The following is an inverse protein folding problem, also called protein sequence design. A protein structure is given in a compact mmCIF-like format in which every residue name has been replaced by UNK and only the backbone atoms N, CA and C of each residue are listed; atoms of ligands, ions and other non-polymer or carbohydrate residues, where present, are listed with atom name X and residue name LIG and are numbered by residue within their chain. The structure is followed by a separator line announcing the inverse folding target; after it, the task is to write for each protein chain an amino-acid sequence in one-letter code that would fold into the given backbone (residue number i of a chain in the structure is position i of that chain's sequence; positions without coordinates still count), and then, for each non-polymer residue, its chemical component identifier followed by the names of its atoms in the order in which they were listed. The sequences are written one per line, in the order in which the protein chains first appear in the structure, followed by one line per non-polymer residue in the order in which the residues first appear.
data_IF_336724337200
#
_entry.id   IF_336724337200
#
_cell.length_a   1.000
_cell.length_b   1.000
_cell.length_c   1.000
_cell.angle_alpha   90.00
_cell.angle_beta   90.00
_cell.angle_gamma   90.00
#
_symmetry.space_group_name_H-M   'P 1'
#
loop_
_entity.id
_entity.type
_entity.pdbx_description
1 polymer ?
#
# COMPACT_ATOMS: atom_id res chain seq x y z
N UNK A 1 -16.31 3.24 -5.91
CA UNK A 1 -16.75 4.10 -7.37
C UNK A 1 -17.98 5.02 -6.14
N UNK A 2 -18.91 4.45 -5.99
CA UNK A 2 -20.02 5.47 -5.58
C UNK A 2 -19.74 6.09 -4.09
N UNK A 3 -18.99 5.27 -3.30
CA UNK A 3 -18.80 5.53 -1.85
C UNK A 3 -17.28 6.95 -1.80
N UNK A 4 -16.97 6.73 -3.38
CA UNK A 4 -15.78 7.75 -3.50
C UNK A 4 -16.49 8.96 -3.97
N UNK A 5 -17.50 8.83 -4.82
CA UNK A 5 -18.49 10.21 -5.26
C UNK A 5 -19.38 10.92 -3.98
N UNK A 6 -19.36 9.65 -3.06
CA UNK A 6 -20.51 9.82 -1.63
C UNK A 6 -19.85 10.64 -0.96
N UNK A 7 -18.55 10.58 -0.49
CA UNK A 7 -17.23 11.17 0.31
C UNK A 7 -17.16 12.57 -0.01
N UNK A 8 -16.94 12.82 -1.39
CA UNK A 8 -16.85 14.17 -2.15
C UNK A 8 -17.93 14.86 -1.84
N UNK A 9 -19.42 14.68 -2.20
CA UNK A 9 -20.16 15.17 -1.58
C UNK A 9 -20.87 15.71 -0.14
N UNK A 10 -20.18 14.84 0.34
CA UNK A 10 -20.15 15.10 2.00
C UNK A 10 -19.15 16.04 2.35
N UNK A 11 -18.50 16.31 1.56
CA UNK A 11 -17.21 17.72 1.73
C UNK A 11 -15.97 16.77 2.32
N UNK A 12 -15.43 15.29 1.97
CA UNK A 12 -14.46 15.25 2.64
C UNK A 12 -13.24 15.86 1.22
N UNK A 13 -12.48 15.74 2.43
CA UNK A 13 -11.32 16.27 1.90
C UNK A 13 -10.29 15.10 0.83
N UNK A 14 -10.56 14.39 0.51
CA UNK A 14 -9.91 12.91 -0.04
C UNK A 14 -10.32 11.64 0.73
N UNK A 15 -9.81 10.79 -0.19
CA UNK A 15 -10.31 9.15 -0.35
C UNK A 15 -9.08 8.28 0.07
N UNK A 16 -8.88 7.33 0.56
CA UNK A 16 -7.83 6.07 0.67
C UNK A 16 -9.08 5.07 0.07
N UNK A 17 -8.31 4.50 -0.83
CA UNK A 17 -9.51 2.94 -0.71
C UNK A 17 -8.20 1.99 -0.30
N UNK A 18 -8.70 1.34 0.86
CA UNK A 18 -7.97 0.46 2.11
C UNK A 18 -7.85 -0.42 1.37
N UNK A 19 -7.06 -0.69 0.85
CA UNK A 19 -6.77 -2.37 0.03
C UNK A 19 -5.37 -2.12 -0.67
N UNK A 20 -4.33 -3.00 -0.18
CA UNK A 20 -3.26 -2.75 -0.27
C UNK A 20 -2.75 -3.35 -2.19
N UNK A 21 -4.01 -3.53 -2.78
CA UNK A 21 -4.02 -3.63 -4.06
C UNK A 21 -4.50 -2.69 -4.99
N UNK A 22 -4.64 -1.82 -4.33
CA UNK A 22 -4.62 -0.29 -4.80
C UNK A 22 -6.50 -0.21 -5.95
N UNK A 23 -7.54 -1.22 -6.12
CA UNK A 23 -8.00 -1.64 -6.74
C UNK A 23 -9.35 -0.59 -7.30
N UNK A 24 -9.56 -0.16 -8.33
CA UNK A 24 -10.15 1.05 -8.71
C UNK A 24 -9.42 2.76 -8.27
N UNK A 25 -8.61 2.60 -7.76
CA UNK A 25 -7.84 4.50 -7.57
C UNK A 25 -8.34 5.07 -9.13
N UNK A 26 -7.43 4.36 -9.81
CA UNK A 26 -7.49 5.55 -10.87
C UNK A 26 -8.65 5.76 -11.63
N UNK A 27 -9.63 4.49 -11.84
CA UNK A 27 -10.98 5.04 -11.93
C UNK A 27 -12.06 5.95 -11.11
N UNK A 28 -10.99 5.86 -9.67
CA UNK A 28 -11.64 6.86 -8.25
C UNK A 28 -11.33 8.34 -8.82
N UNK A 29 -10.08 8.50 -9.01
CA UNK A 29 -9.43 9.87 -9.55
C UNK A 29 -10.17 10.17 -10.78
N UNK A 30 -10.89 9.37 -12.42
CA UNK A 30 -11.40 10.32 -12.57
C UNK A 30 -12.85 11.27 -12.29
N UNK A 31 -13.27 10.30 -11.44
CA UNK A 31 -14.42 10.77 -11.46
C UNK A 31 -15.05 11.46 -9.91
N UNK A 32 -13.38 12.00 -8.89
CA UNK A 32 -13.77 12.78 -8.08
C UNK A 32 -12.42 13.84 -7.80
N UNK A 33 -12.71 14.84 -7.48
CA UNK A 33 -12.11 16.00 -7.72
C UNK A 33 -11.03 16.66 -6.29
N UNK A 34 -11.59 15.23 -5.65
CA UNK A 34 -10.67 15.59 -4.01
C UNK A 34 -10.07 14.28 -4.55
N UNK A 35 -8.02 14.15 -3.63
CA UNK A 35 -6.95 13.39 -3.63
C UNK A 35 -7.63 12.26 -3.38
N UNK A 36 -6.92 10.97 -4.01
CA UNK A 36 -7.52 9.27 -3.75
C UNK A 36 -5.75 8.38 -4.20
N UNK A 37 -5.74 8.21 -2.86
CA UNK A 37 -4.88 7.21 -2.82
C UNK A 37 -5.30 5.53 -2.57
N UNK A 38 -4.64 4.72 -3.13
CA UNK A 38 -4.86 3.02 -2.32
C UNK A 38 -3.70 3.30 -1.54
N UNK A 39 -3.48 2.27 -0.96
CA UNK A 39 -2.31 1.64 0.13
C UNK A 39 -0.63 1.20 -0.35
N UNK A 40 -0.92 0.59 -1.36
CA UNK A 40 0.28 0.06 -2.33
C UNK A 40 0.76 1.03 -1.99
N UNK A 41 0.45 1.90 -3.33
CA UNK A 41 1.61 3.22 -3.84
C UNK A 41 2.27 4.42 -2.98
N UNK A 42 1.66 4.81 -1.73
CA UNK A 42 2.10 5.21 -0.77
C UNK A 42 3.51 4.41 0.20
N UNK A 43 2.90 3.47 0.21
CA UNK A 43 3.79 2.69 1.19
C UNK A 43 5.64 2.20 0.13
N UNK A 44 4.84 2.24 -1.38
CA UNK A 44 6.25 1.55 -2.24
C UNK A 44 6.95 3.30 -1.97
N UNK A 45 6.46 4.59 -2.36
CA UNK A 45 6.87 5.47 -2.34
C UNK A 45 8.21 5.92 -1.08
N UNK A 46 7.23 5.85 0.03
CA UNK A 46 8.13 5.63 1.70
C UNK A 46 9.29 5.10 1.33
N UNK A 47 9.01 3.44 1.29
CA UNK A 47 10.03 3.01 1.17
C UNK A 47 11.21 3.21 0.24
N UNK A 48 10.65 3.51 -0.94
CA UNK A 48 12.07 4.26 -2.09
C UNK A 48 12.76 5.15 -1.43
N UNK A 49 12.14 6.24 -0.45
CA UNK A 49 13.26 7.06 0.37
C UNK A 49 14.10 7.05 1.08
N UNK A 50 13.42 5.42 1.91
CA UNK A 50 14.00 5.17 3.13
C UNK A 50 15.00 4.17 2.95
N UNK A 51 14.93 3.49 1.57
CA UNK A 51 16.13 2.97 1.67
C UNK A 51 16.78 2.16 -0.08
N UNK A 52 17.31 1.43 -0.28
CA UNK A 52 18.19 1.44 -1.55
C UNK A 52 17.47 0.13 -2.22
N UNK A 53 16.58 -0.76 -1.73
CA UNK A 53 15.78 -1.80 -1.54
C UNK A 53 14.34 -2.02 -0.65
N UNK A 54 13.67 -2.55 -1.08
CA UNK A 54 12.15 -2.79 -0.16
C UNK A 54 11.66 -3.93 -0.51
N UNK A 55 11.20 -4.69 0.22
CA UNK A 55 10.61 -6.11 -0.06
C UNK A 55 9.23 -5.94 0.82
N UNK A 56 7.84 -6.46 0.30
CA UNK A 56 6.54 -6.61 0.59
C UNK A 56 6.34 -8.07 1.19
N UNK A 57 5.74 -8.16 2.06
CA UNK A 57 4.93 -8.90 2.74
C UNK A 57 3.99 -9.09 2.71
N UNK A 58 3.39 -10.30 2.10
CA UNK A 58 1.89 -10.18 2.11
C UNK A 58 1.20 -11.38 2.49
N UNK A 59 -0.48 -11.68 2.19
CA UNK A 59 -1.01 -13.01 2.45
C UNK A 59 -0.77 -13.97 1.50
N UNK A 60 -1.04 -13.86 0.42
CA UNK A 60 -1.02 -15.67 -0.24
C UNK A 60 -0.74 -14.87 -1.26
N UNK A 61 0.32 -16.10 -1.66
CA UNK A 61 0.85 -16.01 -3.03
C UNK A 61 0.19 -15.63 -4.34
N UNK A 62 -0.84 -15.76 -4.47
CA UNK A 62 -1.63 -15.51 -5.66
C UNK A 62 -1.68 -14.38 -5.93
N UNK A 63 -1.15 -13.30 -5.30
CA UNK A 63 -1.58 -11.85 -4.56
C UNK A 63 -0.02 -10.91 -5.47
N UNK A 64 0.93 -12.18 -5.20
CA UNK A 64 2.53 -11.44 -5.67
C UNK A 64 2.60 -10.79 -7.05
N UNK A 65 2.13 -11.40 -8.19
CA UNK A 65 2.20 -10.84 -8.92
C UNK A 65 1.58 -9.86 -9.63
N UNK A 66 0.60 -9.35 -8.60
CA UNK A 66 -0.76 -8.29 -8.71
C UNK A 66 0.43 -7.33 -8.27
N UNK A 67 1.30 -7.48 -7.13
CA UNK A 67 1.62 -6.77 -6.03
C UNK A 67 3.10 -5.96 -7.29
N UNK A 68 3.86 -6.87 -7.79
CA UNK A 68 5.00 -6.67 -8.79
C UNK A 68 4.32 -6.03 -9.56
N UNK A 69 3.21 -6.09 -10.55
CA UNK A 69 2.47 -4.98 -11.37
C UNK A 69 2.49 -4.06 -11.12
N UNK A 70 1.94 -3.26 -9.21
CA UNK A 70 1.51 -2.54 -9.18
C UNK A 70 3.53 -1.53 -8.92
N UNK A 71 3.95 -1.91 -8.41
CA UNK A 71 5.47 -1.71 -8.58
C UNK A 71 6.23 -1.30 -10.09
N UNK A 72 5.68 -2.18 -10.70
CA UNK A 72 5.81 -1.74 -12.09
C UNK A 72 5.47 -0.40 -12.83
N UNK A 73 3.83 -0.78 -12.54
CA UNK A 73 3.32 0.78 -12.97
C UNK A 73 3.36 1.61 -12.11
N UNK A 74 3.92 2.18 -10.96
CA UNK A 74 4.35 2.91 -10.29
C UNK A 74 5.40 3.57 -10.59
N UNK A 75 6.22 2.70 -11.59
CA UNK A 75 7.94 2.57 -11.52
C UNK A 75 8.85 2.63 -10.84
N UNK A 76 8.81 1.64 -9.96
CA UNK A 76 9.54 1.28 -8.58
C UNK A 76 10.06 -0.07 -8.58
N UNK A 77 9.72 -0.72 -9.60
CA UNK A 77 9.92 -1.96 -9.72
C UNK A 77 11.15 -2.51 -9.50
N UNK A 78 12.28 -1.57 -9.83
CA UNK A 78 13.92 -2.07 -9.85
C UNK A 78 14.59 -1.86 -8.26
N UNK A 79 13.50 -0.71 -7.18
CA UNK A 79 13.92 -1.20 -6.07
C UNK A 79 12.77 -2.14 -4.89
N UNK A 80 12.02 -2.92 -5.77
CA UNK A 80 11.45 -4.11 -5.48
C UNK A 80 12.30 -5.22 -4.97
N UNK A 81 12.74 -5.54 -3.92
CA UNK A 81 14.01 -6.87 -3.95
C UNK A 81 13.06 -8.31 -4.16
N UNK A 82 12.05 -7.84 -3.45
CA UNK A 82 11.33 -9.50 -3.44
C UNK A 82 9.54 -9.07 -3.02
N UNK A 83 8.32 -9.78 -3.54
CA UNK A 83 7.56 -10.01 -2.63
C UNK A 83 7.23 -11.48 -1.96
N UNK A 84 7.09 -11.05 -0.55
CA UNK A 84 7.04 -12.53 0.45
C UNK A 84 5.66 -12.48 0.75
N UNK A 85 5.31 -14.33 0.66
CA UNK A 85 3.95 -14.86 1.44
C UNK A 85 3.85 -15.50 2.54
N UNK A 86 3.29 -15.39 3.28
CA UNK A 86 3.05 -15.45 4.82
C UNK A 86 2.49 -16.91 4.48
N UNK A 87 1.65 -17.08 3.14
CA UNK A 87 0.88 -18.67 3.22
C UNK A 87 -0.69 -18.30 4.49
N UNK A 88 -1.26 -17.09 5.01
CA UNK A 88 -2.72 -16.75 5.69
C UNK A 88 -3.43 -16.00 4.87
N UNK A 89 -4.62 -16.56 4.38
CA UNK A 89 -5.73 -16.22 4.05
C UNK A 89 -6.49 -14.74 4.41
N UNK A 90 -6.62 -13.58 4.14
CA UNK A 90 -6.93 -12.66 4.84
C UNK A 90 -7.86 -12.71 5.86
N UNK A 91 -8.95 -13.35 6.01
CA UNK A 91 -9.74 -13.71 7.13
C UNK A 91 -9.50 -13.88 8.51
N UNK A 92 -7.97 -14.56 8.27
CA UNK A 92 -7.37 -15.62 9.72
C UNK A 92 -6.29 -14.39 10.39
N UNK A 93 -6.17 -13.63 9.16
CA UNK A 93 -5.19 -12.18 9.88
C UNK A 93 -5.80 -11.97 11.83
N UNK A 94 -6.72 -12.45 11.96
CA UNK A 94 -7.53 -11.76 13.34
C UNK A 94 -6.65 -12.15 14.32
N UNK A 95 -5.69 -13.59 14.62
CA UNK A 95 -4.65 -13.71 15.27
C UNK A 95 -3.31 -12.91 15.24
N UNK A 96 -3.29 -11.92 15.86
CA UNK A 96 -1.97 -11.21 15.87
C UNK A 96 -1.02 -11.81 16.08
N UNK A 97 -0.95 -12.90 16.76
CA UNK A 97 0.64 -13.41 17.56
C UNK A 97 1.18 -14.18 16.02
N UNK A 98 0.28 -14.91 15.40
CA UNK A 98 0.28 -16.07 14.74
C UNK A 98 0.76 -15.34 13.56
N UNK A 99 -0.38 -14.33 13.41
CA UNK A 99 0.31 -13.20 12.01
C UNK A 99 1.48 -12.52 12.26
N UNK A 100 2.02 -12.06 13.39
CA UNK A 100 3.56 -11.53 13.44
C UNK A 100 4.16 -12.31 13.47
N UNK A 101 4.61 -13.90 13.77
CA UNK A 101 5.80 -14.82 13.67
C UNK A 101 5.54 -15.40 12.65
N UNK A 102 4.62 -15.19 11.81
CA UNK A 102 4.56 -15.63 9.92
C UNK A 102 5.45 -14.24 9.60
N UNK A 103 4.80 -13.61 9.58
CA UNK A 103 5.43 -11.65 9.06
C UNK A 103 6.74 -11.51 9.17
N UNK A 104 7.00 -11.70 10.69
CA UNK A 104 8.81 -11.75 10.88
C UNK A 104 9.70 -12.71 10.39
N UNK A 105 9.04 -13.81 10.23
CA UNK A 105 9.86 -15.22 9.71
C UNK A 105 10.37 -14.72 8.18
N UNK A 106 9.34 -14.12 7.48
CA UNK A 106 9.21 -14.00 6.09
C UNK A 106 10.01 -12.43 5.77
N UNK A 107 10.34 -11.63 6.70
CA UNK A 107 10.53 -10.46 6.84
C UNK A 107 11.97 -10.80 6.75
N UNK A 108 12.95 -11.45 7.98
CA UNK A 108 14.14 -11.45 8.21
C UNK A 108 14.61 -12.45 6.78
N UNK A 109 13.86 -13.25 5.87
CA UNK A 109 14.35 -13.94 4.40
C UNK A 109 14.51 -12.58 3.80
N UNK A 110 13.63 -12.15 3.60
CA UNK A 110 13.60 -10.86 2.87
C UNK A 110 14.90 -9.82 3.03
N UNK A 111 15.11 -9.85 4.10
CA UNK A 111 16.76 -8.99 4.67
C UNK A 111 18.21 -9.91 4.35
N UNK A 112 18.13 -10.78 4.86
CA UNK A 112 19.14 -12.03 4.48
C UNK A 112 19.29 -12.37 3.64
N UNK A 113 18.38 -13.03 2.37
CA UNK A 113 18.41 -13.54 0.96
C UNK A 113 18.28 -12.53 -0.20
N UNK A 114 17.19 -11.49 0.63
CA UNK A 114 16.84 -10.55 -0.87
C UNK A 114 17.42 -9.00 -1.08
N UNK A 115 18.17 -8.82 0.48
CA UNK A 115 18.78 -7.47 0.71
C UNK A 115 17.68 -6.51 0.93
N UNK A 116 16.36 -6.67 1.55
CA UNK A 116 15.89 -5.92 1.64
C UNK A 116 16.38 -4.74 2.82
N UNK A 117 16.53 -3.62 2.91
CA UNK A 117 16.39 -2.28 3.74
C UNK A 117 15.21 -1.90 3.99
N UNK A 118 13.91 -2.09 3.45
CA UNK A 118 13.05 -1.52 3.95
C UNK A 118 11.73 -2.49 3.61
N UNK A 119 11.29 -2.65 4.94
CA UNK A 119 9.88 -3.72 4.75
C UNK A 119 8.61 -2.81 4.63
N UNK A 120 7.52 -3.53 3.78
CA UNK A 120 6.06 -2.78 4.02
C UNK A 120 5.32 -4.29 4.07
N UNK A 121 4.20 -4.18 5.10
CA UNK A 121 2.95 -5.34 5.13
C UNK A 121 2.08 -4.65 3.79
N UNK A 122 2.03 -6.22 3.40
CA UNK A 122 1.28 -6.42 2.22
C UNK A 122 -0.38 -6.32 2.06
N UNK A 123 -1.16 -5.89 3.09
CA UNK A 123 -2.48 -5.93 3.74
C UNK A 123 -2.38 -5.09 4.85
N UNK A 124 -3.69 -4.52 4.11
CA UNK A 124 -3.91 -3.23 5.67
C UNK A 124 -4.89 -4.16 6.42
N UNK A 125 -4.86 -5.62 6.31
CA UNK A 125 -5.59 -6.17 7.44
C UNK A 125 -5.06 -6.51 8.30
N UNK A 126 -3.18 -6.10 8.18
CA UNK A 126 -2.10 -5.96 9.12
C UNK A 126 -1.96 -5.20 10.00
N UNK A 127 -2.96 -3.94 10.22
CA UNK A 127 -2.26 -2.76 10.55
C UNK A 127 -2.36 -3.22 12.13
N UNK A 128 -1.44 -1.86 12.68
CA UNK A 128 -0.93 -2.24 13.79
C UNK A 128 0.17 -3.04 14.47
N UNK A 129 0.76 -4.15 13.96
CA UNK A 129 1.80 -5.67 13.77
C UNK A 129 3.17 -4.53 13.53
N UNK A 130 3.33 -3.05 12.89
CA UNK A 130 4.63 -2.83 12.22
C UNK A 130 5.58 -2.34 12.79
N UNK A 131 4.99 -1.88 14.16
CA UNK A 131 5.91 -1.41 15.05
C UNK A 131 6.32 -2.61 16.18
N UNK A 132 5.89 -4.13 16.66
CA UNK A 132 5.96 -4.89 17.23
C UNK A 132 7.05 -5.64 16.53
N UNK A 133 6.94 -5.69 15.09
CA UNK A 133 7.74 -6.42 13.85
C UNK A 133 8.74 -5.75 13.94
N UNK A 134 9.31 -3.79 13.98
CA UNK A 134 10.24 -3.64 14.22
C UNK A 134 11.15 -3.84 15.40
N UNK A 135 10.68 -3.63 16.63
CA UNK A 135 11.36 -3.95 17.76
C UNK A 135 11.60 -5.40 17.96
N UNK A 136 11.20 -6.30 16.92
CA UNK A 136 11.72 -7.81 16.94
C UNK A 136 12.96 -8.19 16.04
N UNK A 137 12.94 -7.43 14.97
CA UNK A 137 13.94 -7.52 14.16
C UNK A 137 15.21 -6.35 14.41
N UNK A 138 14.60 -5.27 15.21
CA UNK A 138 15.96 -4.66 16.27
C UNK A 138 16.47 -5.54 16.80
N UNK A 139 15.78 -6.64 17.72
CA UNK A 139 16.25 -7.43 18.87
C UNK A 139 17.30 -8.69 17.75
N UNK A 140 17.43 -8.45 17.11
CA UNK A 140 17.61 -9.63 15.70
C UNK A 140 19.35 -8.90 15.19
N UNK A 141 19.22 -7.63 15.28
CA UNK A 141 20.57 -6.49 14.98
C UNK A 141 20.24 -6.26 13.42
N UNK A 142 18.99 -6.02 13.05
CA UNK A 142 18.48 -5.61 11.92
C UNK A 142 17.62 -4.24 12.18
N UNK A 143 18.24 -2.88 12.46
CA UNK A 143 17.33 -1.96 12.48
C UNK A 143 17.07 -1.56 10.67
N UNK A 144 15.72 -1.66 10.36
CA UNK A 144 15.27 -1.80 9.42
C UNK A 144 13.41 -1.15 10.01
N UNK A 145 13.33 0.08 9.02
CA UNK A 145 11.62 0.27 8.90
C UNK A 145 10.83 -0.51 8.09
N UNK A 146 9.68 -0.63 9.39
CA UNK A 146 8.72 -1.46 8.65
C UNK A 146 7.22 -0.45 8.35
N UNK A 147 6.70 -0.75 7.44
CA UNK A 147 5.65 0.24 6.67
C UNK A 147 4.34 -0.35 6.90
N UNK A 148 3.52 0.46 8.12
CA UNK A 148 2.20 -0.25 7.94
C UNK A 148 1.01 0.67 6.75
N UNK A 149 0.76 0.34 5.59
CA UNK A 149 0.33 0.90 4.57
C UNK A 149 -1.24 1.62 5.03
N UNK A 150 -1.61 1.54 5.67
CA UNK A 150 -2.89 1.67 6.22
C UNK A 150 -2.58 3.31 6.79
N UNK A 151 -1.42 3.56 7.56
CA UNK A 151 -0.35 4.61 7.99
C UNK A 151 0.15 5.65 7.28
N UNK A 152 0.60 4.88 6.53
CA UNK A 152 1.46 5.20 5.11
C UNK A 152 0.46 6.15 4.37
N UNK A 153 -0.94 5.22 3.90
CA UNK A 153 -1.63 6.14 3.04
C UNK A 153 -2.55 7.21 3.86
N UNK A 154 -2.67 7.43 5.30
CA UNK A 154 -2.96 8.45 5.60
C UNK A 154 -2.09 9.56 5.65
N UNK A 155 -0.96 9.37 6.20
CA UNK A 155 -0.15 10.42 5.93
C UNK A 155 0.70 11.11 4.52
N UNK A 156 0.33 10.19 3.41
CA UNK A 156 0.28 10.90 2.33
C UNK A 156 -0.71 11.55 1.82
N UNK A 157 -1.93 10.73 2.16
CA UNK A 157 -2.83 11.63 1.70
C UNK A 157 -3.18 13.08 2.20
N UNK A 158 -2.71 13.22 3.66
CA UNK A 158 -2.60 14.80 4.55
C UNK A 158 -1.54 15.33 3.70
N UNK A 159 -0.78 14.91 3.39
CA UNK A 159 0.56 15.69 2.52
C UNK A 159 0.16 16.19 1.15
N UNK A 160 -0.62 15.46 0.65
CA UNK A 160 -0.80 16.12 -0.85
C UNK A 160 -2.08 17.28 -0.14
N UNK A 161 -3.74 17.35 0.44
CA UNK A 161 -3.93 18.33 1.05
C UNK A 161 -3.08 19.61 1.63
N UNK A 162 -2.69 19.04 2.50
CA UNK A 162 -1.67 20.26 3.08
C UNK A 162 -0.70 21.05 2.16
N UNK A 163 -1.08 20.59 0.75
CA UNK A 163 -0.13 21.16 0.11
C UNK A 163 -1.23 21.88 -1.14
N UNK A 164 -2.30 21.34 -1.32
CA UNK A 164 -3.28 21.44 -1.78
C UNK A 164 -3.41 21.12 -3.22
N UNK A 165 -2.64 19.84 -3.83
CA UNK A 165 -2.71 19.30 -5.12
C UNK A 165 -3.25 17.87 -4.88
N UNK A 166 -3.55 17.31 -5.89
CA UNK A 166 -4.53 16.10 -6.31
C UNK A 166 -4.51 16.06 -7.73
N UNK A 167 -4.77 14.49 -7.81
CA UNK A 167 -4.56 14.10 -9.60
C UNK A 167 -4.73 14.74 -10.90
N UNK A 168 -4.09 14.71 -11.24
CA UNK A 168 -3.79 15.56 -12.71
C UNK A 168 -5.09 15.08 -14.05
N UNK A 169 -5.68 16.19 -14.12
CA UNK A 169 -6.65 16.27 -15.64
C UNK A 169 -6.38 16.19 -16.62
N UNK A 170 -5.01 15.76 -16.75
CA UNK A 170 -4.56 15.79 -18.05
C UNK A 170 -4.21 14.11 -17.97
N UNK A 171 -4.26 13.63 -17.34
CA UNK A 171 -4.34 12.05 -16.65
C UNK A 171 -5.48 11.31 -16.61
N UNK A 172 -5.78 11.92 -15.80
CA UNK A 172 -7.37 11.36 -15.06
C UNK A 172 -8.54 12.46 -15.36
N UNK A 173 -8.53 12.54 -16.65
CA UNK A 173 -10.16 12.92 -17.18
C UNK A 173 -10.80 12.66 -17.01
N UNK A 174 -12.11 13.55 -16.44
CA UNK A 174 -13.42 12.86 -16.02
C UNK A 174 -14.19 12.36 -17.69
N UNK A 175 -14.34 11.02 -17.38
CA UNK A 175 -15.21 10.32 -18.43
C UNK A 175 -15.79 11.62 -19.21
N UNK A 176 -16.07 11.75 -20.68
CA UNK A 176 -17.26 12.45 -21.28
C UNK A 176 -18.48 11.92 -21.15
N UNK A 177 -19.14 12.49 -21.12
CA UNK A 177 -20.56 12.57 -21.35
C UNK A 177 -20.98 11.47 -22.04
N UNK A 178 -21.75 10.33 -22.46
CA UNK A 178 -22.05 9.46 -23.09
C UNK A 178 -23.91 9.27 -22.80
N UNK A 179 -24.36 9.27 -24.22
CA UNK A 179 -25.97 9.25 -24.01
C UNK A 179 -25.69 7.32 -24.08
N UNK A 180 -26.38 6.90 -22.90
CA UNK A 180 -26.39 5.36 -23.30
C UNK A 180 -28.04 5.29 -23.88
N UNK A 181 -28.12 4.55 -25.10
CA UNK A 181 -29.64 3.76 -25.45
C UNK A 181 -29.29 2.39 -24.38
N UNK A 182 -30.15 2.45 -23.62
CA UNK A 182 -30.29 1.41 -22.41
C UNK A 182 -31.54 0.93 -23.18
#
# INVERSE_FOLDING_TARGET
LNKTIEAEKKGCDGVIIDCFGDPAVKAAREIVDIPVLGAAEPSMLFACSLGHKFSVVTVLENVIPMIENIAKVLGVKEKLASVRSVDIPVLELHDKEKLKNALYKEMLKAIKEDKAHVLILGCTGMMGVAKSLHEMLEKEGYDVPVIDPAAASIKFLEALIGLGVKQSRLTYMKPPEKERKI
#
